data_IF_690401912561
#
_entry.id   IF_690401912561
#
_cell.length_a   1.000
_cell.length_b   1.000
_cell.length_c   1.000
_cell.angle_alpha   90.00
_cell.angle_beta   90.00
_cell.angle_gamma   90.00
#
_symmetry.space_group_name_H-M   'P 1'
#
loop_
_entity.id
_entity.type
_entity.pdbx_description
1 polymer ?
#
# COMPACT_ATOMS: atom_id res chain seq x y z
N UNK A 1 29.84 -6.31 -3.48
CA UNK A 1 28.31 -5.72 -3.64
C UNK A 1 28.37 -5.03 -2.31
N UNK A 2 27.54 -3.97 -3.19
CA UNK A 2 27.48 -2.51 -2.38
C UNK A 2 26.05 -2.52 -1.44
N UNK A 3 26.01 -1.45 -0.66
CA UNK A 3 24.51 -1.83 0.58
C UNK A 3 23.39 -1.94 -0.19
N UNK A 4 23.11 -0.80 -1.23
CA UNK A 4 22.00 -0.77 -2.36
C UNK A 4 21.54 -2.31 -2.57
N UNK A 5 22.94 -3.07 -3.57
CA UNK A 5 22.20 -4.38 -4.11
C UNK A 5 21.82 -5.19 -2.98
N UNK A 6 22.65 -5.49 -1.41
CA UNK A 6 21.98 -6.09 -0.89
C UNK A 6 20.77 -6.06 -0.53
N UNK A 7 20.38 -4.37 -0.21
CA UNK A 7 18.98 -4.56 0.51
C UNK A 7 17.89 -4.55 -0.66
N UNK A 8 18.35 -4.22 -2.04
CA UNK A 8 17.53 -5.01 -3.01
C UNK A 8 17.30 -6.43 -3.04
N UNK A 9 18.37 -7.11 -2.59
CA UNK A 9 18.16 -8.68 -2.53
C UNK A 9 17.39 -9.17 -1.36
N UNK A 10 17.57 -8.18 -0.60
CA UNK A 10 16.37 -8.30 0.83
C UNK A 10 15.58 -8.20 0.21
N UNK A 11 15.25 -7.46 -0.32
CA UNK A 11 13.60 -6.67 -0.50
C UNK A 11 12.81 -8.17 -1.36
N UNK A 12 14.10 -8.65 -1.88
CA UNK A 12 13.30 -9.95 -3.14
C UNK A 12 12.84 -10.95 -2.62
N UNK A 13 13.29 -11.35 -1.39
CA UNK A 13 13.22 -12.56 -0.64
C UNK A 13 11.42 -12.72 -0.79
N UNK A 14 11.59 -14.32 -0.36
CA UNK A 14 10.06 -14.81 -0.62
C UNK A 14 9.94 -14.39 0.95
N UNK A 15 8.76 -14.51 0.77
CA UNK A 15 7.64 -14.08 2.56
C UNK A 15 7.76 -15.03 3.74
N UNK A 16 8.50 -16.47 3.01
CA UNK A 16 8.73 -17.36 3.55
C UNK A 16 10.08 -17.89 4.66
N UNK A 17 10.83 -16.76 4.02
CA UNK A 17 12.34 -16.70 4.20
C UNK A 17 12.25 -15.53 5.18
N UNK A 18 12.34 -15.36 6.69
CA UNK A 18 12.51 -14.30 7.64
C UNK A 18 13.87 -13.80 7.21
N UNK A 19 13.54 -12.71 7.64
CA UNK A 19 14.89 -11.87 7.57
C UNK A 19 15.34 -11.52 8.92
N UNK A 20 16.35 -10.96 8.85
CA UNK A 20 17.14 -11.18 10.07
C UNK A 20 16.99 -10.05 10.93
N UNK A 21 16.42 -9.89 12.13
CA UNK A 21 15.50 -8.46 12.88
C UNK A 21 16.81 -7.62 12.78
N UNK A 22 18.06 -7.59 12.88
CA UNK A 22 18.98 -6.57 12.92
C UNK A 22 19.02 -5.89 11.61
N UNK A 23 18.67 -6.82 10.58
CA UNK A 23 18.09 -5.69 8.84
C UNK A 23 17.20 -5.39 9.14
N UNK A 24 15.59 -5.78 9.33
CA UNK A 24 14.77 -5.48 9.10
C UNK A 24 14.94 -3.93 10.18
N UNK A 25 15.63 -3.94 11.58
CA UNK A 25 15.67 -2.65 12.96
C UNK A 25 16.50 -1.70 11.40
N UNK A 26 17.55 -2.08 10.79
CA UNK A 26 18.29 -1.05 10.49
C UNK A 26 17.35 -0.51 9.15
N UNK A 27 16.93 -1.45 8.29
CA UNK A 27 16.20 -1.26 6.77
C UNK A 27 15.10 0.10 7.48
N UNK A 28 14.22 -0.68 8.76
CA UNK A 28 13.04 0.43 9.01
C UNK A 28 13.01 1.23 9.89
N UNK A 29 14.26 1.68 10.29
CA UNK A 29 14.68 3.07 11.42
C UNK A 29 15.71 3.95 10.46
N UNK A 30 15.59 3.86 8.88
CA UNK A 30 15.86 4.84 8.15
C UNK A 30 14.59 5.49 7.12
N UNK A 31 14.69 6.35 6.66
CA UNK A 31 13.62 7.22 5.51
C UNK A 31 13.55 5.84 4.38
N UNK A 32 12.20 5.60 3.84
CA UNK A 32 11.12 6.57 4.05
C UNK A 32 10.34 5.99 5.56
N UNK A 33 10.89 4.99 5.75
CA UNK A 33 10.33 4.21 7.21
C UNK A 33 10.34 5.53 8.32
N UNK A 34 8.94 5.21 9.36
CA UNK A 34 8.85 5.77 10.27
C UNK A 34 8.08 5.35 11.47
N UNK A 35 9.35 5.00 12.34
CA UNK A 35 8.91 3.61 13.39
C UNK A 35 7.62 3.90 13.75
N UNK A 36 6.65 3.49 13.91
CA UNK A 36 5.46 3.35 15.27
C UNK A 36 5.30 2.23 15.77
N UNK A 37 4.99 2.22 17.38
CA UNK A 37 4.88 0.67 17.52
C UNK A 37 3.73 0.25 17.63
N UNK A 38 3.77 -0.77 17.33
CA UNK A 38 2.12 -1.76 16.93
C UNK A 38 1.76 -1.13 15.38
N UNK A 39 2.63 -0.53 14.42
CA UNK A 39 2.04 -0.15 13.28
C UNK A 39 3.25 -1.09 12.28
N UNK A 40 2.70 -1.74 11.64
CA UNK A 40 3.76 -2.64 10.40
C UNK A 40 4.05 -1.45 8.96
N UNK A 41 4.38 -1.55 8.49
CA UNK A 41 4.67 -0.60 7.24
C UNK A 41 4.40 0.74 6.96
N UNK A 42 4.76 1.24 8.27
CA UNK A 42 4.43 2.71 7.99
C UNK A 42 5.34 4.04 7.40
N UNK A 43 4.97 4.83 6.60
CA UNK A 43 6.16 5.50 6.17
C UNK A 43 5.70 6.76 5.50
N UNK A 44 5.91 7.27 5.45
CA UNK A 44 5.71 8.88 4.57
C UNK A 44 6.36 8.24 2.85
N UNK A 45 5.50 8.59 2.10
CA UNK A 45 5.35 8.47 0.43
C UNK A 45 6.56 9.23 -0.27
N UNK A 46 7.21 10.21 0.48
CA UNK A 46 8.01 11.02 -0.10
C UNK A 46 9.77 10.62 0.18
N UNK A 47 10.15 10.00 -0.53
CA UNK A 47 11.70 9.99 -0.03
C UNK A 47 12.55 10.55 -1.37
N UNK A 48 14.08 10.27 -0.83
CA UNK A 48 14.53 10.96 -1.44
C UNK A 48 14.48 10.39 -2.84
N UNK A 49 14.70 12.05 -3.85
CA UNK A 49 14.19 11.39 -5.81
C UNK A 49 13.25 11.37 -6.00
N UNK A 50 12.25 10.98 -5.53
CA UNK A 50 10.86 11.09 -6.05
C UNK A 50 9.86 12.05 -5.79
N UNK A 51 10.31 13.00 -5.54
CA UNK A 51 9.32 14.64 -5.53
C UNK A 51 8.21 14.47 -5.07
N UNK A 52 7.83 13.86 -4.27
CA UNK A 52 6.80 13.99 -3.14
C UNK A 52 6.96 14.90 -2.57
N UNK A 53 6.04 15.52 -2.17
CA UNK A 53 5.95 16.70 -1.25
C UNK A 53 6.02 16.18 0.28
N UNK A 54 7.51 15.92 1.24
CA UNK A 54 7.28 15.26 2.85
C UNK A 54 6.82 16.03 3.72
N UNK A 55 6.07 14.75 4.42
CA UNK A 55 5.19 15.24 5.34
C UNK A 55 3.68 15.07 4.92
N UNK A 56 3.35 14.55 3.59
CA UNK A 56 1.76 15.19 3.19
C UNK A 56 0.81 13.49 3.10
N UNK A 57 1.58 12.75 2.13
CA UNK A 57 0.97 11.48 2.04
C UNK A 57 1.80 10.33 2.35
N UNK A 58 0.64 10.21 3.90
CA UNK A 58 1.77 8.63 4.61
C UNK A 58 0.95 7.15 3.90
N UNK A 59 1.50 6.28 4.17
CA UNK A 59 1.40 5.02 4.25
C UNK A 59 1.21 3.66 5.15
N UNK A 60 0.52 2.98 5.24
CA UNK A 60 1.14 2.54 6.72
C UNK A 60 -0.03 0.71 6.05
N UNK A 61 0.12 -0.63 6.80
CA UNK A 61 -0.48 -1.81 7.60
C UNK A 61 -1.78 -0.60 8.56
N UNK A 62 -2.67 -1.58 8.76
CA UNK A 62 -3.80 -1.03 10.09
C UNK A 62 -3.12 -0.88 11.01
N UNK A 63 -3.90 0.18 11.94
CA UNK A 63 -3.54 0.96 12.82
C UNK A 63 -4.14 0.83 14.04
N UNK A 64 -5.11 -0.71 14.17
CA UNK A 64 -5.97 -1.06 15.05
C UNK A 64 -4.67 -1.50 16.25
N UNK A 65 -3.19 -2.06 16.26
CA UNK A 65 -2.82 -2.34 16.90
C UNK A 65 -2.04 -1.22 17.67
N UNK A 66 -2.10 -0.01 17.49
CA UNK A 66 -1.03 1.13 17.87
C UNK A 66 -1.31 0.99 19.56
N UNK A 67 0.06 0.96 20.09
CA UNK A 67 -0.01 1.44 21.14
C UNK A 67 1.45 2.58 21.96
N UNK A 68 1.33 3.08 23.15
CA UNK A 68 2.41 3.79 23.39
C UNK A 68 2.26 4.91 22.88
N UNK A 69 3.49 5.82 22.67
CA UNK A 69 3.21 6.95 22.05
C UNK A 69 2.87 7.37 20.91
N UNK A 70 2.34 5.91 19.67
CA UNK A 70 2.31 6.37 18.46
C UNK A 70 1.22 6.84 18.26
N UNK A 71 0.08 6.82 18.74
CA UNK A 71 -1.13 8.16 18.54
C UNK A 71 -0.39 9.53 18.41
N UNK A 72 0.25 9.24 19.32
CA UNK A 72 1.32 10.98 19.35
C UNK A 72 2.02 11.46 18.51
N UNK A 73 2.51 10.97 17.66
CA UNK A 73 3.85 10.49 16.69
C UNK A 73 2.61 10.79 15.73
N UNK A 74 1.76 10.22 15.40
CA UNK A 74 0.93 10.56 13.85
C UNK A 74 0.02 12.05 14.22
N UNK A 75 -0.65 12.04 15.64
CA UNK A 75 -0.94 13.64 15.13
C UNK A 75 -0.42 14.88 15.82
N UNK A 76 0.73 14.73 16.65
CA UNK A 76 1.35 15.79 16.83
C UNK A 76 3.11 16.01 15.97
N UNK A 77 3.48 14.69 15.91
CA UNK A 77 5.04 14.97 15.83
C UNK A 77 4.32 15.08 14.24
N UNK A 78 3.71 14.05 13.36
CA UNK A 78 3.83 14.00 12.05
C UNK A 78 2.21 15.23 11.77
N UNK A 79 1.86 16.14 12.24
CA UNK A 79 0.63 16.45 11.99
C UNK A 79 -0.52 15.91 10.96
N UNK A 80 -0.85 14.77 11.30
CA UNK A 80 -1.61 13.99 10.40
C UNK A 80 -3.00 14.27 11.03
N UNK A 81 -4.05 14.82 9.87
CA UNK A 81 -5.21 15.32 10.10
C UNK A 81 -6.62 14.08 10.03
N UNK A 82 -6.24 13.48 8.62
CA UNK A 82 -7.13 12.20 8.16
C UNK A 82 -6.48 10.81 7.93
N UNK A 83 -6.98 10.01 8.64
CA UNK A 83 -7.05 8.51 8.07
C UNK A 83 -8.39 8.03 7.20
N UNK A 84 -7.50 7.67 6.33
CA UNK A 84 -8.42 6.51 4.91
C UNK A 84 -8.25 5.28 4.98
N UNK A 85 -9.08 4.62 5.96
CA UNK A 85 -9.12 3.26 5.99
C UNK A 85 -9.51 2.54 4.78
N UNK A 86 -8.89 1.31 3.90
CA UNK A 86 -9.66 1.23 2.58
C UNK A 86 -9.71 -0.55 3.41
N UNK A 87 -10.27 -0.18 4.29
CA UNK A 87 -10.67 -2.26 4.72
C UNK A 87 -12.08 -2.33 4.37
N UNK A 88 -12.13 -3.65 4.02
CA UNK A 88 -13.61 -3.72 3.84
C UNK A 88 -14.32 -3.68 5.53
N UNK A 89 -15.34 -3.89 5.53
CA UNK A 89 -16.72 -3.85 6.81
C UNK A 89 -15.93 -5.26 7.98
N UNK A 90 -15.92 -6.30 7.37
CA UNK A 90 -15.40 -7.63 7.95
C UNK A 90 -13.71 -7.38 8.97
N UNK A 91 -12.70 -6.55 7.79
CA UNK A 91 -11.82 -6.60 8.27
C UNK A 91 -11.51 -5.34 9.37
N UNK A 92 -12.67 -4.24 9.39
CA UNK A 92 -12.68 -3.36 9.97
C UNK A 92 -13.38 -4.03 11.75
N UNK A 93 -14.63 -4.79 11.79
CA UNK A 93 -15.22 -5.26 12.71
C UNK A 93 -14.27 -5.92 13.69
N UNK A 94 -13.31 -6.97 12.44
CA UNK A 94 -12.32 -7.76 13.53
C UNK A 94 -11.20 -7.10 14.45
N UNK A 95 -10.73 -5.94 13.32
CA UNK A 95 -9.65 -4.92 13.69
C UNK A 95 -10.09 -3.22 13.61
N UNK A 96 -10.71 -2.85 14.80
CA UNK A 96 -11.29 -1.36 14.85
C UNK A 96 -10.20 -0.43 15.07
N UNK A 97 -10.30 0.83 14.08
CA UNK A 97 -9.51 1.90 13.80
C UNK A 97 -9.42 2.75 14.55
N UNK A 98 -8.39 2.87 15.28
CA UNK A 98 -8.30 3.34 16.86
C UNK A 98 -9.00 4.78 16.86
N UNK A 99 -9.28 5.07 17.63
CA UNK A 99 -9.73 6.84 17.79
C UNK A 99 -8.41 7.56 18.25
N UNK A 100 -7.84 8.35 17.78
CA UNK A 100 -7.03 9.60 17.77
C UNK A 100 -7.07 11.18 18.14
N UNK A 101 -7.16 11.46 18.87
CA UNK A 101 -7.74 13.14 19.38
C UNK A 101 -7.01 13.91 18.20
N UNK A 102 -8.19 14.57 17.46
CA UNK A 102 -7.86 15.06 16.33
C UNK A 102 -7.23 14.96 14.81
N UNK A 103 -7.61 13.86 14.45
CA UNK A 103 -7.83 12.97 13.66
C UNK A 103 -8.43 11.93 13.14
N UNK A 104 -9.43 12.61 11.87
CA UNK A 104 -10.72 11.93 11.41
C UNK A 104 -10.61 10.65 10.75
N UNK A 105 -10.78 9.20 11.09
CA UNK A 105 -10.98 8.35 10.07
C UNK A 105 -12.42 8.57 9.21
N UNK A 106 -11.81 8.24 8.03
CA UNK A 106 -12.80 8.57 6.66
C UNK A 106 -12.70 6.87 6.33
N UNK A 107 -13.96 6.41 6.47
CA UNK A 107 -13.79 4.75 5.57
C UNK A 107 -15.09 4.96 5.01
N UNK A 108 -14.95 4.53 3.33
CA UNK A 108 -16.47 4.35 2.62
C UNK A 108 -16.42 2.73 2.32
N UNK A 109 -17.73 2.36 2.36
CA UNK A 109 -18.01 0.84 1.38
C UNK A 109 -17.32 0.76 0.55
N UNK A 110 -17.05 -0.56 -0.04
CA UNK A 110 -16.32 -1.16 -1.53
C UNK A 110 -17.38 -1.28 -2.24
N UNK A 111 -17.11 -0.60 -3.17
CA UNK A 111 -18.72 0.52 -3.84
C UNK A 111 -19.01 -1.03 -4.66
N UNK A 112 -18.27 -1.59 -5.76
CA UNK A 112 -18.44 -3.18 -5.80
C UNK A 112 -17.86 -4.75 -5.15
N UNK A 113 -18.32 -5.07 -5.01
CA UNK A 113 -17.29 -6.68 -4.31
C UNK A 113 -16.38 -6.83 -5.70
N UNK A 114 -14.75 -6.56 -4.76
CA UNK A 114 -14.00 -7.11 -6.17
C UNK A 114 -14.85 -8.62 -6.44
N UNK A 115 -14.60 -8.67 -7.60
CA UNK A 115 -14.72 -10.13 -8.55
C UNK A 115 -14.28 -10.82 -7.36
N UNK A 116 -14.57 -11.78 -7.41
CA UNK A 116 -14.21 -13.62 -6.29
C UNK A 116 -12.98 -13.65 -6.83
N UNK A 117 -12.13 -13.69 -5.80
CA UNK A 117 -10.63 -13.89 -6.12
C UNK A 117 -10.20 -15.33 -6.43
N UNK A 118 -10.09 -15.75 -7.85
CA UNK A 118 -9.85 -16.97 -8.23
C UNK A 118 -8.34 -17.38 -7.65
N UNK A 119 -8.38 -18.35 -7.19
CA UNK A 119 -6.47 -18.66 -6.66
C UNK A 119 -6.19 -19.08 -7.31
N UNK A 120 -6.32 -19.94 -8.33
CA UNK A 120 -5.65 -20.24 -9.56
C UNK A 120 -4.93 -19.75 -10.10
N UNK A 121 -5.69 -18.42 -10.55
CA UNK A 121 -4.68 -17.02 -10.96
C UNK A 121 -3.34 -16.67 -10.38
N UNK A 122 -3.27 -16.99 -9.43
CA UNK A 122 -2.48 -16.65 -8.72
C UNK A 122 -0.85 -18.19 -8.67
N UNK A 123 -1.16 -19.22 -9.63
CA UNK A 123 -0.94 -20.29 -9.39
C UNK A 123 -0.24 -20.21 -11.36
N UNK A 124 1.28 -20.20 -10.99
CA UNK A 124 1.79 -20.48 -12.90
C UNK A 124 3.19 -20.10 -12.99
N UNK A 125 3.84 -20.27 -14.46
CA UNK A 125 4.99 -19.90 -14.47
C UNK A 125 5.39 -18.68 -14.26
N UNK A 126 4.32 -17.54 -14.13
CA UNK A 126 4.82 -16.18 -14.13
C UNK A 126 4.74 -15.40 -12.35
N UNK A 127 4.29 -16.98 -11.66
CA UNK A 127 4.45 -16.56 -9.99
C UNK A 127 3.23 -15.73 -9.62
N UNK A 128 2.12 -16.03 -10.40
CA UNK A 128 0.76 -15.43 -10.31
C UNK A 128 0.77 -14.03 -10.31
N UNK A 129 1.50 -13.25 -11.54
CA UNK A 129 1.36 -11.88 -11.79
C UNK A 129 0.50 -11.63 -12.17
N UNK A 130 -0.72 -12.33 -13.40
CA UNK A 130 -0.98 -11.88 -13.93
C UNK A 130 -2.34 -12.00 -13.39
N UNK A 131 -2.59 -12.80 -12.07
CA UNK A 131 -3.77 -13.07 -10.70
C UNK A 131 -3.45 -11.73 -9.96
N UNK A 132 -2.42 -11.06 -9.70
CA UNK A 132 -1.90 -9.62 -9.36
C UNK A 132 -2.84 -8.28 -10.13
N UNK A 133 -2.44 -8.74 -11.38
CA UNK A 133 -2.90 -7.34 -11.97
C UNK A 133 -4.00 -7.79 -12.07
N UNK A 134 -5.15 -8.57 -12.69
CA UNK A 134 -6.53 -8.91 -12.07
C UNK A 134 -7.18 -8.17 -11.15
N UNK A 135 -6.47 -8.65 -9.65
CA UNK A 135 -7.04 -7.59 -8.89
C UNK A 135 -6.75 -6.98 -7.85
N UNK A 136 -5.36 -5.75 -8.79
CA UNK A 136 -5.35 -4.80 -8.60
C UNK A 136 -6.09 -3.57 -9.52
N UNK A 137 -6.61 -4.23 -10.70
CA UNK A 137 -7.52 -3.72 -11.58
C UNK A 137 -9.01 -3.58 -10.76
N UNK A 138 -9.31 -4.97 -10.35
CA UNK A 138 -10.48 -5.30 -9.39
C UNK A 138 -10.33 -4.27 -8.06
N UNK A 139 -9.20 -3.58 -7.37
CA UNK A 139 -9.43 -2.68 -6.54
C UNK A 139 -9.83 -1.17 -7.05
N UNK A 140 -9.15 -0.67 -8.28
CA UNK A 140 -9.49 0.36 -8.74
C UNK A 140 -10.97 0.82 -8.77
N UNK A 141 -12.23 -0.56 -9.14
CA UNK A 141 -13.37 -0.38 -9.51
C UNK A 141 -13.75 -0.15 -8.16
N UNK A 142 -13.26 -1.27 -6.99
CA UNK A 142 -14.11 -0.84 -5.89
C UNK A 142 -13.91 -0.42 -4.91
N UNK A 143 -12.70 0.21 -4.88
CA UNK A 143 -11.90 1.52 -4.02
C UNK A 143 -12.51 2.75 -4.71
N UNK A 144 -13.31 2.55 -6.18
CA UNK A 144 -13.53 4.26 -6.57
C UNK A 144 -13.94 5.34 -5.67
N UNK A 145 -14.95 4.50 -4.85
CA UNK A 145 -15.49 5.75 -4.27
C UNK A 145 -14.10 6.75 -2.67
N UNK A 146 -13.42 5.20 -2.26
CA UNK A 146 -12.79 6.39 -1.18
C UNK A 146 -11.32 6.57 -2.27
N UNK A 147 -11.45 6.57 -3.32
CA UNK A 147 -9.84 7.26 -4.10
C UNK A 147 -10.94 8.56 -4.62
N UNK A 148 -12.20 8.88 -5.05
CA UNK A 148 -12.28 10.11 -5.34
C UNK A 148 -12.27 10.94 -3.75
N UNK A 149 -12.81 10.24 -2.21
CA UNK A 149 -12.58 11.05 -1.44
C UNK A 149 -10.95 11.55 -1.21
N UNK A 150 -10.14 10.93 -1.47
CA UNK A 150 -8.73 10.34 -1.22
C UNK A 150 -7.78 11.84 -2.53
N UNK A 151 -8.47 11.51 -3.37
CA UNK A 151 -7.85 12.83 -4.43
C UNK A 151 -8.18 13.80 -4.36
N UNK A 152 -9.62 14.31 -4.00
CA UNK A 152 -9.96 15.52 -3.44
C UNK A 152 -9.63 16.02 -2.24
N UNK A 153 -9.46 15.30 -1.05
CA UNK A 153 -8.22 15.72 -0.24
C UNK A 153 -7.12 16.29 -0.48
N UNK A 154 -6.39 15.62 -1.86
CA UNK A 154 -4.95 16.03 -2.02
C UNK A 154 -5.36 17.27 -2.86
N UNK A 155 -6.54 17.13 -3.31
CA UNK A 155 -6.93 18.63 -4.08
C UNK A 155 -7.66 20.15 -3.23
N UNK A 156 -8.26 19.30 -2.18
CA UNK A 156 -8.79 20.99 -1.61
C UNK A 156 -7.92 20.71 0.18
N UNK A 157 -7.33 20.29 0.46
CA UNK A 157 -6.90 19.92 1.97
C UNK A 157 -5.05 20.04 1.89
N UNK A 158 -4.13 20.83 1.22
CA UNK A 158 -2.93 20.38 0.74
C UNK A 158 -2.54 20.98 2.02
N UNK A 159 -2.72 21.45 3.51
CA UNK A 159 -2.09 21.63 4.49
C UNK A 159 -2.14 20.42 5.47
N UNK A 160 -3.00 19.45 5.12
CA UNK A 160 -3.53 18.49 5.66
C UNK A 160 -2.82 16.85 5.88
N UNK A 161 -2.09 17.04 6.34
CA UNK A 161 -1.50 15.57 6.16
C UNK A 161 -2.38 13.95 6.48
N UNK A 162 -2.11 13.25 5.78
CA UNK A 162 -3.02 12.05 5.37
C UNK A 162 -2.56 10.44 5.79
N UNK A 163 -3.02 9.52 6.05
CA UNK A 163 -2.44 8.22 5.83
C UNK A 163 -3.50 7.78 5.33
N UNK A 164 -3.32 6.63 4.30
CA UNK A 164 -4.12 5.63 3.67
C UNK A 164 -3.50 4.31 4.09
N UNK A 165 -4.30 3.67 4.49
CA UNK A 165 -3.89 2.02 4.71
C UNK A 165 -5.08 1.10 4.28
N UNK A 166 -4.59 0.12 4.69
CA UNK A 166 -5.72 -0.95 4.22
C UNK A 166 -4.94 -2.55 5.35
N UNK A 167 -5.07 -3.35 5.55
CA UNK A 167 -4.83 -4.57 6.61
C UNK A 167 -3.11 -4.28 6.37
N UNK A 168 -2.59 -4.95 5.54
CA UNK A 168 -1.13 -4.96 5.41
C UNK A 168 -0.52 -3.64 4.69
N UNK A 169 -1.03 -2.94 3.95
CA UNK A 169 -0.77 -1.53 3.60
C UNK A 169 0.00 -1.90 2.12
N UNK A 170 0.08 -3.25 1.69
CA UNK A 170 0.34 -4.11 0.62
C UNK A 170 -0.34 -3.58 -0.75
N UNK A 171 -1.37 -3.88 -0.81
CA UNK A 171 -2.00 -4.17 -2.13
C UNK A 171 -3.17 -3.09 -2.58
N UNK A 172 -3.99 -2.76 -1.41
CA UNK A 172 -5.06 -1.34 -1.74
C UNK A 172 -4.16 -0.82 -1.77
N UNK A 173 -3.54 -0.39 -0.84
CA UNK A 173 -2.30 1.23 -0.36
C UNK A 173 -1.46 1.10 -1.32
N UNK A 174 -1.08 -0.26 -1.82
CA UNK A 174 0.08 -0.17 -2.90
C UNK A 174 -0.36 0.49 -4.51
N UNK A 175 -1.93 -0.02 -4.32
CA UNK A 175 -2.22 0.48 -5.98
C UNK A 175 -2.82 2.07 -5.71
N UNK A 176 -2.93 2.89 -4.35
CA UNK A 176 -3.19 4.37 -4.26
C UNK A 176 -1.69 4.86 -4.07
N UNK A 177 -0.96 4.02 -4.12
CA UNK A 177 0.66 4.82 -3.80
C UNK A 177 1.28 4.82 -5.38
N UNK A 178 0.92 3.65 -5.89
CA UNK A 178 1.23 3.51 -7.47
C UNK A 178 0.62 4.82 -8.35
N UNK A 179 -0.46 4.83 -7.93
CA UNK A 179 -1.63 6.02 -8.94
C UNK A 179 -0.56 7.74 -8.38
N UNK A 180 -0.56 7.49 -7.43
CA UNK A 180 0.39 9.00 -6.59
C UNK A 180 1.33 9.44 -7.04
N UNK A 181 2.21 8.60 -7.21
CA UNK A 181 3.64 8.67 -7.96
C UNK A 181 3.68 8.55 -9.34
N UNK A 182 2.38 7.87 -10.00
CA UNK A 182 2.81 7.44 -11.47
C UNK A 182 2.19 9.34 -11.79
N UNK A 183 1.23 9.89 -11.26
CA UNK A 183 0.27 11.66 -11.09
C UNK A 183 1.44 12.05 -10.90
N UNK A 184 2.27 12.19 -10.45
CA UNK A 184 3.95 13.00 -10.56
C UNK A 184 5.13 12.44 -11.58
N UNK A 185 4.63 11.90 -12.22
CA UNK A 185 5.70 11.40 -13.22
C UNK A 185 6.63 10.48 -12.93
N UNK A 186 6.84 9.51 -12.08
CA UNK A 186 8.05 8.86 -11.34
C UNK A 186 7.54 7.83 -12.23
N UNK A 187 9.39 7.02 -12.68
CA UNK A 187 9.34 5.84 -13.44
C UNK A 187 8.90 4.72 -12.86
N UNK A 188 8.38 3.65 -13.57
CA UNK A 188 7.91 2.26 -13.09
C UNK A 188 8.88 1.73 -11.98
N UNK A 189 10.10 2.00 -12.45
CA UNK A 189 11.20 0.90 -11.59
C UNK A 189 11.30 1.57 -10.08
N UNK A 190 11.41 3.07 -10.19
CA UNK A 190 10.98 3.40 -8.56
C UNK A 190 9.69 3.33 -7.77
N UNK A 191 8.56 3.62 -8.71
CA UNK A 191 7.46 2.88 -8.25
C UNK A 191 7.42 1.20 -7.52
N UNK A 192 8.01 0.54 -8.34
CA UNK A 192 8.51 -0.99 -7.74
C UNK A 192 9.00 -1.05 -6.93
N UNK A 193 10.23 -0.12 -6.54
CA UNK A 193 11.04 0.12 -5.42
C UNK A 193 10.40 0.72 -4.49
N UNK A 194 9.40 1.33 -4.09
CA UNK A 194 8.73 2.16 -3.00
C UNK A 194 7.98 0.93 -2.88
N UNK A 195 7.27 0.06 -3.74
CA UNK A 195 6.22 -1.18 -3.42
C UNK A 195 7.19 -2.39 -2.35
N UNK A 196 8.47 -2.93 -3.08
CA UNK A 196 9.14 -4.00 -2.74
C UNK A 196 9.41 -3.45 -1.14
N UNK A 197 9.68 -2.16 -0.87
CA UNK A 197 9.45 -2.06 1.14
C UNK A 197 9.16 -2.48 1.77
N UNK A 198 7.65 -2.71 1.16
CA UNK A 198 6.78 -3.39 1.75
C UNK A 198 7.06 -4.82 2.35
N UNK A 199 7.84 -5.60 1.50
CA UNK A 199 8.85 -6.64 2.05
C UNK A 199 9.13 -6.71 3.52
N UNK A 200 9.94 -5.38 3.64
CA UNK A 200 10.72 -5.54 5.38
C UNK A 200 9.87 -4.98 6.12
N UNK A 201 8.89 -4.10 5.35
CA UNK A 201 7.48 -3.33 6.35
C UNK A 201 6.89 -4.22 7.30
N UNK A 202 6.42 -5.22 6.72
CA UNK A 202 5.46 -6.23 6.79
C UNK A 202 6.45 -7.51 7.98
N UNK A 203 7.75 -7.32 7.70
CA UNK A 203 8.37 -8.30 8.53
C UNK A 203 7.81 -8.75 9.83
N UNK A 204 7.73 -7.59 11.27
CA UNK A 204 6.98 -7.91 12.40
C UNK A 204 5.75 -8.51 11.97
N UNK A 205 5.02 -8.58 11.40
CA UNK A 205 3.55 -9.42 11.25
C UNK A 205 3.84 -10.10 10.30
N UNK A 206 4.92 -11.09 9.71
CA UNK A 206 5.27 -11.91 8.99
C UNK A 206 4.41 -13.35 9.61
N UNK A 207 4.61 -13.45 10.50
CA UNK A 207 4.37 -14.57 11.31
C UNK A 207 2.44 -14.68 11.04
N UNK A 208 1.75 -13.95 11.70
CA UNK A 208 0.87 -12.97 11.60
C UNK A 208 -0.22 -13.40 10.38
N UNK A 209 0.58 -13.15 9.31
CA UNK A 209 0.35 -13.13 8.07
C UNK A 209 0.33 -14.50 7.54
N UNK A 210 1.35 -15.54 7.75
CA UNK A 210 0.99 -16.27 7.35
C UNK A 210 0.30 -17.41 8.37
N UNK A 211 0.27 -17.11 9.79
CA UNK A 211 -1.06 -17.98 10.34
C UNK A 211 -2.62 -17.35 10.01
N UNK A 212 -2.77 -16.44 9.78
CA UNK A 212 -3.87 -16.24 9.10
C UNK A 212 -4.16 -16.93 7.38
N UNK A 213 -3.21 -17.35 6.91
CA UNK A 213 -3.30 -18.02 6.00
C UNK A 213 -3.22 -19.16 5.95
N UNK A 214 -2.54 -20.36 7.07
CA UNK A 214 -2.94 -21.31 7.47
C UNK A 214 -4.23 -21.53 7.79
N UNK A 215 -5.05 -20.64 8.78
CA UNK A 215 -5.87 -21.15 9.24
C UNK A 215 -7.29 -21.14 7.74
N UNK A 216 -6.86 -19.57 6.87
CA UNK A 216 -7.96 -20.00 5.72
C UNK A 216 -7.87 -20.97 5.18
N UNK A 217 -6.76 -22.03 4.95
CA UNK A 217 -6.74 -22.86 4.03
C UNK A 217 -7.44 -24.04 4.70
N UNK A 218 -7.60 -24.24 6.13
CA UNK A 218 -8.47 -25.25 7.21
C UNK A 218 -6.57 -26.15 7.44
N UNK A 219 -5.40 -25.24 6.80
CA UNK A 219 -4.49 -26.76 7.29
C UNK A 219 -3.34 -26.29 8.44
N UNK A 220 -3.41 -26.63 9.37
CA UNK A 220 -2.84 -27.29 10.60
C UNK A 220 -1.61 -27.56 10.44
N UNK A 221 -0.42 -26.99 10.18
CA UNK A 221 1.29 -27.89 10.24
C UNK A 221 1.04 -28.53 8.37
N UNK A 222 1.37 -27.41 7.80
CA UNK A 222 1.55 -27.62 6.11
C UNK A 222 2.98 -28.04 5.84
N UNK A 223 3.22 -29.16 5.44
CA UNK A 223 4.29 -29.80 4.14
C UNK A 223 4.35 -28.84 3.58
N UNK A 224 4.63 -27.91 2.84
CA UNK A 224 4.78 -27.06 1.75
C UNK A 224 5.40 -27.98 0.29
N UNK A 225 5.63 -29.19 0.40
CA UNK A 225 6.10 -29.94 -1.05
C UNK A 225 4.89 -30.71 -1.44
N UNK A 226 3.41 -30.47 -0.80
CA UNK A 226 2.69 -30.85 -0.57
C UNK A 226 1.04 -29.57 -0.74
N UNK A 227 0.90 -29.09 -1.00
CA UNK A 227 0.44 -27.62 -0.99
C UNK A 227 -0.44 -27.67 -2.37
N UNK A 228 -2.08 -27.80 -1.99
CA UNK A 228 -2.73 -27.77 -3.50
C UNK A 228 -2.69 -26.65 -3.93
N UNK A 229 -3.13 -26.08 -5.27
CA UNK A 229 -3.12 -25.21 -5.96
C UNK A 229 -3.20 -24.00 -5.87
N UNK A 230 -4.64 -24.01 -4.70
CA UNK A 230 -4.92 -23.01 -4.17
C UNK A 230 -4.35 -22.78 -3.14
N UNK A 231 -3.89 -23.55 -2.20
CA UNK A 231 -3.12 -23.30 -1.18
C UNK A 231 -1.77 -22.45 -1.78
N UNK A 232 -1.19 -22.69 -2.73
CA UNK A 232 0.12 -22.44 -3.51
C UNK A 232 -0.32 -20.68 -4.08
N UNK A 233 -1.66 -20.33 -4.36
CA UNK A 233 -1.68 -19.68 -4.86
C UNK A 233 -1.84 -18.70 -3.99
N UNK A 234 -2.82 -18.95 -2.83
CA UNK A 234 -2.51 -17.88 -1.39
C UNK A 234 -1.77 -17.80 -0.60
N UNK A 235 -0.17 -18.22 -0.56
CA UNK A 235 1.47 -18.10 -0.55
C UNK A 235 1.50 -17.13 -1.57
N UNK A 236 1.47 -17.71 -2.56
CA UNK A 236 1.94 -16.20 -3.63
C UNK A 236 1.21 -14.95 -3.55
N UNK A 237 -0.11 -14.86 -3.17
CA UNK A 237 -0.88 -13.39 -2.10
C UNK A 237 -0.41 -13.11 -1.21
N UNK A 238 0.00 -13.38 -0.69
CA UNK A 238 1.19 -13.23 1.03
C UNK A 238 2.09 -12.26 0.46
N UNK A 239 3.04 -12.51 -0.76
CA UNK A 239 4.42 -12.58 -1.07
C UNK A 239 3.92 -11.21 -1.59
N UNK A 240 5.51 -10.01 -1.24
CA UNK A 240 5.92 -8.87 -2.15
C UNK A 240 6.27 -9.13 -3.41
N UNK A 241 5.75 -8.76 -4.64
CA UNK A 241 6.46 -9.04 -5.66
C UNK A 241 6.78 -8.08 -6.55
N UNK A 242 7.73 -7.63 -6.92
CA UNK A 242 8.49 -6.86 -8.04
C UNK A 242 7.55 -6.75 -8.96
N UNK A 243 7.30 -7.87 -10.06
CA UNK A 243 7.18 -8.29 -11.03
C UNK A 243 5.30 -7.96 -11.14
N UNK A 244 4.96 -8.59 -9.82
CA UNK A 244 3.16 -7.85 -9.94
C UNK A 244 2.66 -6.84 -9.98
N UNK A 245 3.56 -5.92 -9.39
CA UNK A 245 3.21 -4.37 -9.23
C UNK A 245 3.64 -3.45 -10.80
N UNK A 246 5.18 -4.07 -11.16
CA UNK A 246 5.60 -4.27 -12.63
C UNK A 246 4.29 -4.27 -13.60
N UNK A 247 4.06 -5.44 -13.27
CA UNK A 247 2.59 -5.82 -14.82
C UNK A 247 1.59 -5.33 -14.72
N UNK A 248 1.39 -4.84 -13.08
CA UNK A 248 0.16 -3.64 -13.11
C UNK A 248 0.16 -2.25 -13.88
N UNK A 249 1.57 -2.04 -13.69
CA UNK A 249 1.74 -0.92 -13.99
C UNK A 249 1.48 -0.61 -15.52
N UNK A 250 2.36 -2.06 -16.12
CA UNK A 250 2.31 -2.00 -17.66
C UNK A 250 0.27 -1.61 -17.83
N UNK A 251 -0.45 -2.61 -17.01
CA UNK A 251 -1.66 -3.29 -17.62
C UNK A 251 -2.37 -1.74 -17.54
N UNK A 252 -2.29 -0.84 -16.19
CA UNK A 252 -2.91 0.15 -16.07
C UNK A 252 -2.75 1.13 -17.15
N UNK A 253 -1.31 1.64 -17.16
CA UNK A 253 -1.34 2.74 -18.45
C UNK A 253 -1.86 1.93 -19.39
N UNK A 254 -1.79 0.67 -19.74
CA UNK A 254 -2.75 0.52 -21.17
C UNK A 254 -4.37 0.63 -21.42
N UNK A 255 -4.95 0.57 -19.46
CA UNK A 255 -6.28 0.69 -19.16
C UNK A 255 -6.81 1.86 -19.46
N UNK A 256 -6.12 3.02 -19.64
CA UNK A 256 -6.19 4.34 -19.50
C UNK A 256 -6.08 5.16 -20.64
N UNK A 257 -6.75 6.22 -21.56
CA UNK A 257 -6.34 7.18 -22.05
C UNK A 257 -5.43 7.84 -21.46
N UNK A 258 -4.00 8.19 -21.56
CA UNK A 258 -3.41 9.15 -21.03
C UNK A 258 -3.03 8.83 -19.49
N UNK A 259 -2.79 7.34 -19.20
CA UNK A 259 -2.56 6.51 -18.04
C UNK A 259 -3.14 7.12 -16.75
N UNK A 260 -2.69 7.37 -16.04
CA UNK A 260 -3.79 7.73 -14.45
C UNK A 260 -3.68 9.19 -14.61
N UNK A 261 -3.80 10.49 -16.16
CA UNK A 261 -4.46 11.39 -15.83
C UNK A 261 -5.77 11.16 -16.25
N UNK A 262 -5.86 10.02 -17.42
CA UNK A 262 -7.05 9.42 -17.96
C UNK A 262 -7.87 9.03 -16.88
N UNK A 263 -7.50 8.30 -16.18
CA UNK A 263 -8.21 7.28 -14.90
C UNK A 263 -8.70 8.41 -13.98
N UNK A 264 -7.68 9.26 -13.74
CA UNK A 264 -8.45 10.11 -12.54
C UNK A 264 -9.43 11.22 -13.40
N UNK A 265 -9.56 11.62 -14.87
CA UNK A 265 -10.46 12.31 -15.32
C UNK A 265 -12.22 11.25 -15.70
N UNK A 266 -11.53 10.52 -16.95
CA UNK A 266 -12.48 9.43 -16.89
C UNK A 266 -13.28 8.51 -15.94
N UNK A 267 -12.02 8.00 -15.60
CA UNK A 267 -12.31 7.08 -14.35
C UNK A 267 -13.18 7.60 -12.81
N UNK A 268 -12.42 8.92 -12.43
CA UNK A 268 -13.11 8.89 -11.11
C UNK A 268 -13.81 10.43 -11.04
N UNK A 269 -13.88 10.80 -12.78
CA UNK A 269 -14.61 12.39 -12.48
C UNK A 269 -14.07 14.14 -12.19
N UNK A 270 -12.60 14.09 -11.84
CA UNK A 270 -11.89 14.85 -11.74
C UNK A 270 -11.79 16.08 -13.21
N UNK A 271 -11.50 17.51 -13.30
CA UNK A 271 -11.80 17.81 -14.18
C UNK A 271 -9.85 18.01 -14.71
N UNK A 272 -9.15 18.21 -15.94
CA UNK A 272 -7.98 18.53 -16.19
C UNK A 272 -7.46 19.43 -15.07
N UNK A 273 -8.29 20.31 -14.64
CA UNK A 273 -7.59 21.60 -13.52
C UNK A 273 -7.80 20.86 -12.27
N UNK A 274 -8.55 19.88 -11.28
CA UNK A 274 -8.15 19.28 -10.88
C UNK A 274 -6.50 18.82 -10.29
N UNK A 275 -7.01 17.85 -11.71
CA UNK A 275 -5.65 17.24 -11.56
C UNK A 275 -4.14 17.96 -11.58
N UNK A 276 -4.28 19.20 -12.49
CA UNK A 276 -3.49 19.69 -12.09
C UNK A 276 -3.23 20.60 -10.69
N UNK A 277 -4.20 20.94 -10.07
CA UNK A 277 -3.78 21.27 -8.54
C UNK A 277 -3.07 20.22 -7.41
N UNK A 278 -3.66 19.11 -7.86
CA UNK A 278 -3.82 17.72 -7.30
C UNK A 278 -1.97 17.83 -7.61
N UNK A 279 -0.94 17.19 -8.82
CA UNK A 279 0.22 17.38 -9.27
C UNK A 279 1.00 18.18 -8.32
N UNK A 280 0.22 19.97 -8.17
CA UNK A 280 1.18 21.02 -7.45
C UNK A 280 1.41 20.63 -6.09
N UNK A 281 0.15 20.55 -5.42
CA UNK A 281 0.08 20.11 -4.14
C UNK A 281 1.15 18.55 -3.43
N UNK A 282 1.30 17.46 -4.15
CA UNK A 282 1.59 16.98 -4.17
C UNK A 282 3.52 17.27 -4.10
N UNK A 283 3.55 18.62 -4.90
CA UNK A 283 5.10 17.89 -5.17
C UNK A 283 5.68 19.65 -4.96
N UNK A 284 4.76 20.74 -4.68
CA UNK A 284 5.26 21.53 -3.99
C UNK A 284 4.87 21.62 -2.15
N UNK A 285 6.09 22.86 -1.64
CA UNK A 285 5.39 23.11 -0.43
C UNK A 285 4.25 24.18 -0.57
N UNK A 286 3.53 24.24 0.33
CA UNK A 286 2.73 24.77 0.26
C UNK A 286 3.31 26.34 1.30
N UNK A 287 3.38 27.45 1.25
CA UNK A 287 3.94 28.57 1.95
C UNK A 287 3.21 29.01 2.81
N UNK A 288 3.06 28.83 4.01
CA UNK A 288 1.87 29.20 4.61
C UNK A 288 1.73 30.95 4.22
N UNK A 289 0.63 31.61 4.30
CA UNK A 289 0.45 32.59 4.13
C UNK A 289 0.44 33.42 5.34
#
# INVERSE_FOLDING_TARGET
MNEADHIRQVLNTDIRTPIPQAVVTRITSLPPFIPIQGVSNFRDLSHDGNQVRPGFVYRSGTLSDIYGTGKSVIATQLGITTIFDLRNEGERQKAPSPSITGVKTIWLPYGARPATLNLGDFTGADKGAAGFVKMYLGILEAATPSFIEIFKHIRDKPHDPFIVHCSAGKDRTGVFSALVLLLINRPHDEIVNDYILTRVGLESARENLMEAFAINLGAGGVDINQLSPEALGMLELCGVRATSMAAFLVAFENSWNNGVEGYLIDGLGFSQSDVSVMRRNLTQRVTFR
#
